data_IF_795581158687
#
_entry.id   IF_795581158687
#
_cell.length_a   1.000
_cell.length_b   1.000
_cell.length_c   1.000
_cell.angle_alpha   90.00
_cell.angle_beta   90.00
_cell.angle_gamma   90.00
#
_symmetry.space_group_name_H-M   'P 1'
#
loop_
_entity.id
_entity.type
_entity.pdbx_description
1 polymer ?
#
# COMPACT_ATOMS: atom_id res chain seq x y z
N UNK A 1 22.67 14.29 9.87
CA UNK A 1 20.91 14.23 9.37
C UNK A 1 20.25 12.93 8.69
N UNK A 2 19.09 12.81 9.25
CA UNK A 2 18.85 11.58 8.35
C UNK A 2 18.49 12.20 6.49
N UNK A 3 18.71 11.38 5.73
CA UNK A 3 18.35 12.13 4.41
C UNK A 3 17.73 11.25 3.85
N UNK A 4 16.14 11.95 4.05
CA UNK A 4 15.44 11.27 2.66
C UNK A 4 15.59 10.95 1.49
N UNK A 5 15.25 9.71 1.42
CA UNK A 5 15.26 8.53 0.02
C UNK A 5 14.34 8.42 -0.47
N UNK A 6 13.60 8.93 -1.76
CA UNK A 6 12.59 8.24 -2.60
C UNK A 6 12.33 6.84 -3.02
N UNK A 7 11.77 6.10 -2.91
CA UNK A 7 11.63 4.23 -3.47
C UNK A 7 10.45 5.03 -4.17
N UNK A 8 10.81 3.57 -5.31
CA UNK A 8 9.70 3.41 -6.45
C UNK A 8 9.84 2.13 -6.94
N UNK A 9 8.52 1.82 -7.26
CA UNK A 9 8.82 -0.09 -7.88
C UNK A 9 9.55 -0.02 -9.44
N UNK A 10 9.70 -0.69 -10.24
CA UNK A 10 10.11 -1.08 -10.70
C UNK A 10 8.76 -0.76 -11.89
N UNK A 11 8.07 -1.76 -12.14
CA UNK A 11 6.82 -1.17 -12.73
C UNK A 11 5.79 -0.38 -12.48
N UNK A 12 6.05 1.14 -12.29
CA UNK A 12 5.49 2.48 -11.33
C UNK A 12 4.21 2.59 -13.02
N UNK A 13 3.41 2.41 -11.53
CA UNK A 13 1.88 3.34 -12.41
C UNK A 13 2.24 5.12 -12.99
N UNK A 14 1.92 5.74 -13.75
CA UNK A 14 1.63 6.97 -14.14
C UNK A 14 1.69 8.18 -12.97
N UNK A 15 0.61 7.40 -12.37
CA UNK A 15 0.35 8.21 -11.06
C UNK A 15 1.38 9.42 -10.46
N UNK A 16 2.70 8.66 -9.74
CA UNK A 16 3.58 9.03 -8.89
C UNK A 16 4.32 10.53 -10.10
N UNK A 17 4.62 10.52 -11.44
CA UNK A 17 4.91 11.49 -12.10
C UNK A 17 3.97 12.32 -12.49
N UNK A 18 2.36 11.82 -12.68
CA UNK A 18 1.39 12.88 -13.03
C UNK A 18 0.90 13.97 -11.82
N UNK A 19 0.83 13.63 -10.47
CA UNK A 19 0.93 14.06 -9.47
C UNK A 19 2.04 14.65 -8.26
N UNK A 20 3.47 14.12 -9.06
CA UNK A 20 3.96 14.54 -8.61
C UNK A 20 4.33 14.22 -6.63
N UNK A 21 4.56 13.40 -6.89
CA UNK A 21 4.68 12.60 -5.56
C UNK A 21 5.70 11.28 -5.73
N UNK A 22 6.15 10.84 -4.24
CA UNK A 22 7.01 9.61 -4.03
C UNK A 22 6.19 8.35 -3.69
N UNK A 23 6.65 6.87 -4.47
CA UNK A 23 5.70 5.65 -3.46
C UNK A 23 6.11 5.42 -2.52
N UNK A 24 7.30 5.68 -2.24
CA UNK A 24 7.43 5.59 -0.53
C UNK A 24 8.71 6.68 -0.31
N UNK A 25 9.05 6.80 1.07
CA UNK A 25 9.76 7.45 1.40
C UNK A 25 10.67 6.73 3.06
N UNK A 26 12.17 6.43 2.31
CA UNK A 26 12.96 5.89 3.40
C UNK A 26 13.68 6.90 3.83
N UNK A 27 13.21 6.62 5.70
CA UNK A 27 13.94 8.03 6.61
C UNK A 27 14.43 7.02 7.74
N UNK A 28 16.04 7.26 7.87
CA UNK A 28 16.54 5.88 8.23
C UNK A 28 16.56 4.57 8.06
N UNK A 29 15.97 4.28 9.50
CA UNK A 29 15.25 2.72 9.65
C UNK A 29 13.87 2.43 9.09
N UNK A 30 12.64 3.56 8.63
CA UNK A 30 11.23 3.41 8.59
C UNK A 30 11.14 3.32 7.05
N UNK A 31 10.52 2.94 6.51
CA UNK A 31 9.82 3.61 5.13
C UNK A 31 8.39 3.56 5.21
N UNK A 32 8.04 4.58 4.77
CA UNK A 32 7.03 5.57 4.79
C UNK A 32 6.50 5.19 3.34
N UNK A 33 5.30 4.39 3.42
CA UNK A 33 4.89 4.42 1.62
C UNK A 33 3.80 5.09 1.76
N UNK A 34 3.35 5.40 0.53
CA UNK A 34 2.43 6.37 0.34
C UNK A 34 0.84 5.21 -0.37
N UNK A 35 -0.17 5.84 -0.22
CA UNK A 35 -1.56 4.97 -0.04
C UNK A 35 -1.34 4.00 -1.46
N UNK A 36 -1.63 3.18 -1.48
CA UNK A 36 -1.45 1.81 -2.76
C UNK A 36 -2.95 1.31 -2.72
N UNK A 37 -3.69 2.15 -3.87
CA UNK A 37 -4.44 1.45 -4.59
C UNK A 37 -4.49 0.54 -5.82
N UNK A 38 -5.45 0.10 -6.25
CA UNK A 38 -5.86 -0.93 -7.65
C UNK A 38 -5.26 0.28 -8.55
N UNK A 39 -4.62 0.67 -9.15
CA UNK A 39 -4.17 1.46 -10.27
C UNK A 39 -3.43 0.32 -11.23
N UNK A 40 -4.08 0.50 -12.07
CA UNK A 40 -3.63 0.02 -13.37
C UNK A 40 -2.37 0.77 -13.94
N UNK A 41 -1.34 0.46 -15.79
CA UNK A 41 -0.50 1.15 -15.07
C UNK A 41 -0.72 2.74 -16.32
N UNK A 42 -1.88 3.09 -16.63
CA UNK A 42 -1.73 4.75 -16.91
C UNK A 42 -2.43 5.16 -15.90
N UNK A 43 -2.60 4.61 -14.56
CA UNK A 43 -2.85 5.17 -13.28
C UNK A 43 -4.61 4.90 -13.30
N UNK A 44 -4.99 4.65 -13.73
CA UNK A 44 -6.34 4.31 -13.95
C UNK A 44 -7.59 3.47 -13.34
N UNK A 45 -8.23 3.34 -11.91
CA UNK A 45 -8.86 2.33 -11.35
C UNK A 45 -8.96 0.98 -12.32
N UNK A 46 -8.77 -0.29 -11.70
CA UNK A 46 -9.06 -1.90 -12.03
C UNK A 46 -10.46 -1.54 -11.67
N UNK A 47 -11.41 -1.79 -12.46
CA UNK A 47 -13.46 -1.55 -12.71
C UNK A 47 -13.42 -2.70 -11.62
N UNK A 48 -12.89 -4.16 -11.42
CA UNK A 48 -13.37 -4.92 -10.85
C UNK A 48 -13.03 -4.77 -9.20
N UNK A 49 -14.19 -4.22 -8.47
CA UNK A 49 -13.86 -4.29 -6.75
C UNK A 49 -12.72 -5.45 -6.10
N UNK A 50 -12.71 -6.39 -6.04
CA UNK A 50 -12.08 -7.10 -5.67
C UNK A 50 -10.60 -7.33 -6.34
N UNK A 51 -10.73 -7.34 -8.04
CA UNK A 51 -9.24 -7.30 -8.34
C UNK A 51 -8.60 -5.69 -8.00
N UNK A 52 -9.37 -4.41 -8.00
CA UNK A 52 -8.76 -3.60 -7.33
C UNK A 52 -8.31 -3.55 -5.71
N UNK A 53 -8.39 -4.41 -5.14
CA UNK A 53 -8.28 -4.56 -3.90
C UNK A 53 -6.66 -5.38 -3.83
N UNK A 54 -7.19 -6.88 -4.40
CA UNK A 54 -5.90 -7.76 -4.96
C UNK A 54 -4.70 -6.42 -5.75
N UNK A 55 -5.05 -5.53 -6.87
CA UNK A 55 -4.04 -5.20 -7.33
C UNK A 55 -3.16 -3.98 -6.23
N UNK A 56 -4.18 -3.39 -5.66
CA UNK A 56 -3.70 -2.28 -4.60
C UNK A 56 -2.76 -3.08 -3.29
N UNK A 57 -2.70 -4.30 -3.03
CA UNK A 57 -1.85 -5.15 -1.96
C UNK A 57 -0.57 -5.34 -3.03
N UNK A 58 -0.91 -5.64 -4.60
CA UNK A 58 0.46 -6.07 -5.04
C UNK A 58 1.30 -5.07 -5.36
N UNK A 59 0.85 -3.88 -5.78
CA UNK A 59 0.90 -2.86 -5.44
C UNK A 59 2.17 -2.05 -4.57
N UNK A 60 1.26 -1.99 -3.00
CA UNK A 60 2.37 -2.73 -2.01
C UNK A 60 3.27 -3.09 -1.90
N UNK A 61 3.06 -4.81 -2.35
CA UNK A 61 4.09 -5.49 -2.39
C UNK A 61 5.70 -5.07 -2.75
N UNK A 62 4.83 -4.45 -4.28
CA UNK A 62 5.89 -3.95 -5.16
C UNK A 62 7.01 -2.63 -4.80
N UNK A 63 6.19 -1.72 -4.22
CA UNK A 63 6.74 -0.69 -3.42
C UNK A 63 7.78 -1.01 -2.13
N UNK A 64 7.29 -2.01 -1.21
CA UNK A 64 8.07 -2.44 0.28
C UNK A 64 9.29 -3.17 -0.69
N UNK A 65 9.05 -3.96 -1.65
CA UNK A 65 10.32 -4.93 -2.38
C UNK A 65 11.33 -3.92 -2.56
N UNK A 66 11.08 -2.90 -3.67
CA UNK A 66 11.56 -1.48 -3.78
C UNK A 66 12.84 -1.23 -3.25
N UNK A 67 11.68 -1.02 -1.69
CA UNK A 67 12.59 -0.42 -0.38
C UNK A 67 13.24 -1.43 0.14
N UNK A 68 13.45 -2.77 0.25
CA UNK A 68 13.65 -3.93 0.63
C UNK A 68 13.31 -3.90 1.87
N UNK A 69 11.78 -3.75 1.96
CA UNK A 69 10.89 -4.45 2.41
C UNK A 69 10.43 -5.87 2.06
N UNK A 70 9.53 -6.48 2.98
CA UNK A 70 8.38 -7.57 2.56
C UNK A 70 7.16 -7.00 3.37
N UNK A 71 6.29 -8.07 3.55
CA UNK A 71 4.75 -7.19 3.90
C UNK A 71 5.40 -7.84 5.98
N UNK A 72 6.15 -8.55 5.99
CA UNK A 72 6.22 -9.19 7.27
C UNK A 72 7.15 -7.79 8.18
N UNK A 73 7.58 -6.58 7.29
CA UNK A 73 8.75 -5.75 7.68
C UNK A 73 7.28 -4.50 8.37
N UNK A 74 6.22 -4.77 7.68
CA UNK A 74 4.85 -3.69 8.36
C UNK A 74 4.82 -3.97 9.78
N UNK A 75 4.94 -2.55 10.01
CA UNK A 75 4.52 -2.05 11.82
C UNK A 75 3.44 -1.42 11.99
N UNK A 76 2.88 -0.76 10.81
CA UNK A 76 1.28 0.04 10.65
C UNK A 76 0.69 -0.24 9.84
N UNK A 77 -0.81 0.14 9.77
CA UNK A 77 -1.56 -0.28 8.56
C UNK A 77 -3.02 0.49 8.41
N UNK A 78 -3.06 1.34 7.94
CA UNK A 78 -3.99 1.83 7.70
C UNK A 78 -4.87 1.85 6.53
N UNK A 79 -6.07 1.45 6.29
CA UNK A 79 -6.97 1.08 4.87
C UNK A 79 -8.77 2.37 4.94
N UNK A 80 -8.38 2.75 3.77
CA UNK A 80 -9.72 3.89 3.44
C UNK A 80 -10.64 3.33 2.29
N UNK A 81 -11.93 3.38 2.33
CA UNK A 81 -12.80 2.72 1.75
C UNK A 81 -14.16 3.68 1.30
N UNK A 82 -14.67 3.55 0.44
CA UNK A 82 -15.25 4.57 0.39
C UNK A 82 -17.04 4.20 0.73
N UNK A 83 -17.08 2.40 0.61
CA UNK A 83 -18.36 2.26 1.00
C UNK A 83 -17.69 0.93 1.41
N UNK A 84 -17.72 1.05 3.06
CA UNK A 84 -17.17 -0.23 3.41
C UNK A 84 -18.18 -0.81 3.90
N UNK A 85 -19.16 -0.56 4.46
CA UNK A 85 -20.31 -1.71 4.22
C UNK A 85 -20.72 -3.09 3.66
N UNK A 86 -20.48 -2.60 2.24
CA UNK A 86 -20.98 -3.54 1.23
C UNK A 86 -19.18 -3.63 0.51
N UNK A 87 -17.98 -3.33 1.16
CA UNK A 87 -16.81 -3.71 0.37
C UNK A 87 -16.07 -5.04 1.84
N UNK A 88 -16.15 -4.18 2.57
CA UNK A 88 -15.67 -4.97 3.74
C UNK A 88 -15.69 -6.88 3.78
N UNK A 89 -16.57 -7.41 3.22
CA UNK A 89 -16.35 -8.80 3.35
C UNK A 89 -15.19 -9.16 1.71
N UNK A 90 -15.26 -8.63 1.23
CA UNK A 90 -14.10 -8.77 0.13
C UNK A 90 -13.08 -8.21 0.19
N UNK A 91 -12.79 -7.59 1.02
CA UNK A 91 -11.79 -6.84 2.04
C UNK A 91 -11.03 -8.02 2.39
N UNK A 92 -11.84 -8.32 3.38
CA UNK A 92 -11.53 -9.43 4.51
C UNK A 92 -10.98 -10.46 3.95
N UNK A 93 -11.49 -11.15 2.89
CA UNK A 93 -11.24 -12.31 1.96
C UNK A 93 -9.76 -11.75 1.40
N UNK A 94 -9.72 -10.71 0.78
CA UNK A 94 -7.95 -10.60 -0.09
C UNK A 94 -7.14 -10.45 1.11
N UNK A 95 -7.75 -10.01 2.84
CA UNK A 95 -6.28 -9.08 3.41
C UNK A 95 -5.94 -11.19 4.31
N UNK A 96 -7.14 -11.99 4.21
CA UNK A 96 -6.82 -13.10 4.57
C UNK A 96 -5.86 -13.91 4.05
N UNK A 97 -5.82 -13.94 2.75
CA UNK A 97 -5.23 -14.20 1.61
C UNK A 97 -3.98 -13.82 1.80
N UNK A 98 -3.45 -12.43 1.80
CA UNK A 98 -2.25 -11.71 2.21
C UNK A 98 -1.41 -11.60 3.38
N UNK A 99 -1.82 -11.95 4.44
CA UNK A 99 -1.74 -12.00 6.29
C UNK A 99 -2.94 -13.49 6.24
N UNK A 100 -2.15 -14.30 5.94
CA UNK A 100 -2.55 -16.00 6.41
C UNK A 100 -2.45 -16.19 7.65
N UNK A 101 -1.35 -16.05 8.22
CA UNK A 101 -0.78 -15.95 9.65
C UNK A 101 -0.72 -15.08 11.08
N UNK A 102 -0.87 -15.53 11.91
CA UNK A 102 -0.02 -14.57 13.22
C UNK A 102 1.53 -14.28 13.11
N UNK A 103 1.90 -13.69 13.99
CA UNK A 103 1.30 -12.31 13.78
C UNK A 103 0.59 -11.35 13.23
N UNK A 104 -0.94 -11.41 12.94
CA UNK A 104 -1.18 -10.24 12.10
C UNK A 104 -0.78 -8.85 12.20
N UNK A 105 -0.46 -7.74 11.34
CA UNK A 105 -0.39 -6.40 11.52
C UNK A 105 -1.21 -5.59 12.07
N UNK A 106 -0.97 -4.60 13.18
CA UNK A 106 -2.25 -3.77 13.50
C UNK A 106 -2.95 -3.02 12.25
N UNK A 107 -4.20 -2.79 12.57
CA UNK A 107 -4.93 -2.66 11.52
C UNK A 107 -6.18 -1.15 12.15
N UNK A 108 -6.10 0.23 11.36
CA UNK A 108 -7.09 0.83 11.64
C UNK A 108 -7.90 1.22 9.86
N UNK A 109 -9.07 0.54 10.12
CA UNK A 109 -9.90 1.19 8.73
C UNK A 109 -11.15 2.35 8.89
N UNK A 110 -11.30 2.91 7.75
CA UNK A 110 -12.39 4.01 7.93
C UNK A 110 -12.82 3.88 6.46
N UNK A 111 -13.93 5.16 6.61
CA UNK A 111 -14.98 5.11 5.91
C UNK A 111 -14.26 6.46 5.48
N UNK A 112 -14.42 6.82 4.07
CA UNK A 112 -13.86 8.27 2.96
C UNK A 112 -15.24 8.46 2.68
N UNK A 113 -15.33 9.77 2.04
CA UNK A 113 -16.07 10.04 1.15
C UNK A 113 -15.27 10.33 -0.70
N UNK A 114 -13.67 9.95 -0.48
CA UNK A 114 -13.10 9.75 -1.91
C UNK A 114 -11.60 9.47 -2.01
N UNK A 115 -11.29 8.97 -2.71
CA UNK A 115 -10.40 8.47 -3.03
C UNK A 115 -9.74 8.51 -4.18
N UNK A 116 -9.60 9.70 -5.34
CA UNK A 116 -9.23 9.61 -6.46
C UNK A 116 -9.55 9.05 -7.34
N UNK A 117 -10.75 8.74 -7.62
CA UNK A 117 -11.55 7.64 -8.57
C UNK A 117 -11.30 6.18 -7.81
N UNK A 118 -10.66 5.84 -7.02
CA UNK A 118 -10.98 4.22 -6.26
C UNK A 118 -11.50 3.98 -5.29
N UNK A 119 -11.86 2.89 -4.63
CA UNK A 119 -12.72 2.52 -3.74
C UNK A 119 -11.94 1.94 -2.32
N UNK A 120 -11.08 1.59 -2.62
CA UNK A 120 -10.01 1.21 -1.81
C UNK A 120 -8.55 1.75 -1.38
N UNK A 121 -7.66 2.33 -0.68
CA UNK A 121 -6.61 2.75 -0.36
C UNK A 121 -5.79 2.11 1.00
N UNK A 122 -4.52 1.61 0.68
CA UNK A 122 -4.08 1.04 1.88
C UNK A 122 -2.59 1.83 2.07
N UNK A 123 -2.21 2.17 3.38
CA UNK A 123 -1.38 2.65 3.97
C UNK A 123 -0.53 2.20 4.82
N UNK A 124 0.73 2.21 4.77
CA UNK A 124 1.63 1.21 5.55
C UNK A 124 3.10 2.20 6.18
N UNK A 125 3.33 2.02 7.06
CA UNK A 125 4.73 1.88 7.39
C UNK A 125 5.15 0.75 7.94
N UNK A 126 6.73 1.03 7.15
CA UNK A 126 7.61 -0.91 7.55
C UNK A 126 8.98 -0.62 8.06
N UNK A 127 9.05 -0.80 8.48
CA UNK A 127 11.00 -1.50 8.99
C UNK A 127 11.83 -1.70 7.73
N UNK A 128 12.75 -0.90 8.03
CA UNK A 128 13.81 -1.43 6.84
C UNK A 128 14.85 -2.22 7.84
N UNK A 129 15.10 -3.51 7.86
CA UNK A 129 15.89 -4.01 8.33
C UNK A 129 17.41 -3.29 8.00
N UNK A 130 18.08 -3.07 8.88
CA UNK A 130 19.72 -2.58 9.38
C UNK A 130 20.63 -3.61 8.66
N UNK A 131 21.11 -3.97 7.42
CA UNK A 131 21.96 -4.55 6.98
C UNK A 131 23.31 -4.74 8.46
N UNK A 132 23.28 -5.92 8.83
CA UNK A 132 23.73 -6.22 9.92
C UNK A 132 25.19 -6.26 9.18
N UNK A 133 26.00 -5.43 10.52
CA UNK A 133 27.57 -5.36 10.11
C UNK A 133 27.82 -6.15 10.12
#
# INVERSE_FOLDING_TARGET
MSTRQAIFPADRHELYKLHRYSAAIKSGDLLFVSGQVGSLGDGSPEPNFEAQVRLAFANLEATLKAGGCSLNDIVDVTTFHTDPENQFPTILKVKDEVFPESPYPNWTALGVNWLAGFDFEIKVIARVAKKAT
#
